data_IF_525065503231
#
_entry.id   IF_525065503231
#
_cell.length_a   1.000
_cell.length_b   1.000
_cell.length_c   1.000
_cell.angle_alpha   90.00
_cell.angle_beta   90.00
_cell.angle_gamma   90.00
#
_symmetry.space_group_name_H-M   'P 1'
#
loop_
_entity.id
_entity.type
_entity.pdbx_description
1 polymer ?
#
# COMPACT_ATOMS: atom_id res chain seq x y z
N UNK A 1 2.77 14.03 -15.51
CA UNK A 1 2.47 12.90 -14.00
C UNK A 1 2.20 11.44 -14.83
N UNK A 2 2.93 10.62 -14.17
CA UNK A 2 2.76 8.69 -14.60
C UNK A 2 2.81 8.09 -13.30
N UNK A 3 2.47 7.02 -13.18
CA UNK A 3 2.70 5.85 -12.75
C UNK A 3 3.52 4.95 -13.30
N UNK A 4 4.62 4.63 -12.99
CA UNK A 4 5.36 3.77 -12.59
C UNK A 4 5.72 2.53 -12.02
N UNK A 5 6.38 1.00 -12.09
CA UNK A 5 6.89 0.12 -11.41
C UNK A 5 7.77 0.69 -10.77
N UNK A 6 8.06 0.90 -9.43
CA UNK A 6 9.06 1.39 -8.51
C UNK A 6 10.76 0.83 -9.00
N UNK A 7 11.22 1.92 -9.59
CA UNK A 7 12.86 1.26 -10.06
C UNK A 7 13.50 1.33 -8.18
N UNK A 8 14.86 0.99 -8.93
CA UNK A 8 16.40 1.29 -7.90
C UNK A 8 16.24 2.93 -7.60
N UNK A 9 16.06 3.64 -8.62
CA UNK A 9 16.46 4.97 -8.94
C UNK A 9 15.37 5.62 -8.06
N UNK A 10 13.94 5.17 -8.07
CA UNK A 10 12.50 5.83 -7.12
C UNK A 10 12.90 5.44 -5.76
N UNK A 11 13.67 4.41 -5.40
CA UNK A 11 13.35 3.72 -3.71
C UNK A 11 13.71 4.33 -3.34
N UNK A 12 14.55 4.73 -3.02
CA UNK A 12 15.21 5.92 -1.95
C UNK A 12 13.68 7.25 -1.62
N UNK A 13 13.60 8.10 -2.64
CA UNK A 13 12.51 8.87 -3.20
C UNK A 13 11.04 8.33 -2.00
N UNK A 14 10.64 7.22 -3.12
CA UNK A 14 9.63 6.48 -1.95
C UNK A 14 9.57 6.04 -0.91
N UNK A 15 10.72 5.43 -0.21
CA UNK A 15 10.89 5.31 0.78
C UNK A 15 11.17 6.80 2.02
N UNK A 16 11.34 7.56 1.49
CA UNK A 16 11.43 9.24 2.08
C UNK A 16 9.82 9.58 2.23
N UNK A 17 8.56 9.19 1.42
CA UNK A 17 7.87 9.65 0.90
C UNK A 17 6.64 8.51 2.21
N UNK A 18 6.99 7.32 2.31
CA UNK A 18 6.18 6.50 3.04
C UNK A 18 6.91 6.81 4.94
N UNK A 19 7.86 6.93 4.61
CA UNK A 19 8.42 7.79 6.62
C UNK A 19 8.06 9.03 6.86
N UNK A 20 7.43 9.69 5.43
CA UNK A 20 7.08 11.38 5.93
C UNK A 20 5.62 11.24 6.40
N UNK A 21 4.81 10.07 5.57
CA UNK A 21 3.61 10.64 5.95
C UNK A 21 3.05 8.92 7.24
N UNK A 22 3.84 7.91 7.51
CA UNK A 22 3.86 6.79 7.97
C UNK A 22 4.56 7.00 9.12
N UNK A 23 4.41 8.26 10.38
CA UNK A 23 5.48 8.66 11.88
C UNK A 23 6.14 7.07 12.67
N UNK A 24 4.70 6.11 12.69
CA UNK A 24 4.32 5.50 14.05
C UNK A 24 4.92 4.19 13.26
N UNK A 25 5.70 3.97 12.35
CA UNK A 25 5.77 2.89 11.80
C UNK A 25 6.69 1.58 12.70
N UNK A 26 6.17 0.73 13.02
CA UNK A 26 7.01 -0.55 13.72
C UNK A 26 8.42 -0.59 13.05
N UNK A 27 9.61 -1.32 13.85
CA UNK A 27 10.93 -1.56 13.32
C UNK A 27 10.68 -2.54 12.17
N UNK A 28 10.07 -3.68 12.13
CA UNK A 28 9.28 -4.60 11.06
C UNK A 28 9.02 -3.90 9.45
N UNK A 29 8.35 -2.90 9.98
CA UNK A 29 7.22 -2.03 9.06
C UNK A 29 8.70 -0.78 8.35
N UNK A 30 9.64 -0.88 8.83
CA UNK A 30 10.42 0.19 8.25
C UNK A 30 11.98 -0.90 7.68
N UNK A 31 11.62 -2.08 8.08
CA UNK A 31 12.73 -2.53 7.62
C UNK A 31 11.94 -3.27 5.93
N UNK A 32 11.15 -3.21 6.51
CA UNK A 32 10.13 -3.66 5.15
C UNK A 32 10.52 -3.30 3.94
N UNK A 33 11.01 -2.26 3.41
CA UNK A 33 11.66 -1.77 2.19
C UNK A 33 12.86 -2.68 1.80
N UNK A 34 13.74 -3.46 2.65
CA UNK A 34 14.86 -4.26 2.16
C UNK A 34 13.81 -5.07 0.98
N UNK A 35 12.69 -5.96 1.41
CA UNK A 35 12.04 -6.81 1.14
C UNK A 35 11.33 -6.95 -0.01
N UNK A 36 11.43 -5.42 -0.13
CA UNK A 36 10.07 -4.83 -1.25
C UNK A 36 11.59 -4.76 -2.32
N UNK A 37 12.81 -3.77 -2.12
CA UNK A 37 13.62 -3.89 -2.92
C UNK A 37 14.37 -5.10 -3.36
N UNK A 38 14.44 -5.77 -2.50
CA UNK A 38 15.19 -7.17 -2.97
C UNK A 38 14.88 -8.57 -2.32
N UNK A 39 12.92 -8.63 -2.66
CA UNK A 39 12.56 -9.99 -1.65
C UNK A 39 13.01 -11.09 -1.91
N UNK A 40 14.22 -11.34 -3.18
CA UNK A 40 14.78 -13.28 -3.15
C UNK A 40 16.02 -13.09 -2.01
N UNK A 41 16.53 -11.96 -1.28
CA UNK A 41 17.50 -11.47 -0.72
C UNK A 41 17.17 -12.52 0.58
N UNK A 42 18.08 -12.89 1.17
CA UNK A 42 18.27 -13.35 2.59
C UNK A 42 17.42 -12.88 3.37
N UNK A 43 17.68 -11.02 3.76
CA UNK A 43 17.24 -10.55 4.76
C UNK A 43 15.70 -9.56 3.97
N UNK A 44 15.49 -10.15 2.95
CA UNK A 44 13.67 -9.41 2.03
C UNK A 44 13.06 -11.28 2.55
N UNK A 45 13.73 -12.20 2.35
CA UNK A 45 13.00 -13.62 2.67
C UNK A 45 12.77 -13.84 4.48
N UNK A 46 13.68 -13.67 5.16
CA UNK A 46 13.75 -13.15 6.61
C UNK A 46 12.61 -11.95 6.86
N UNK A 47 12.77 -10.82 6.67
CA UNK A 47 11.29 -10.08 6.92
C UNK A 47 10.18 -10.53 6.74
N UNK A 48 10.14 -11.12 5.36
CA UNK A 48 9.04 -11.30 4.81
C UNK A 48 8.23 -12.58 5.53
N UNK A 49 9.47 -13.53 6.10
CA UNK A 49 8.55 -14.51 6.80
C UNK A 49 8.22 -14.38 7.88
N UNK A 50 8.92 -13.10 8.98
CA UNK A 50 8.08 -12.92 9.84
C UNK A 50 7.04 -11.58 10.11
N UNK A 51 6.66 -11.21 8.97
CA UNK A 51 5.62 -10.15 8.40
C UNK A 51 4.46 -10.96 8.04
N UNK A 52 4.59 -12.26 8.12
CA UNK A 52 3.92 -13.16 7.46
C UNK A 52 3.27 -13.27 5.85
N UNK A 53 4.06 -12.52 5.02
CA UNK A 53 4.16 -12.12 3.94
C UNK A 53 4.57 -13.27 3.12
N UNK A 54 3.60 -13.77 1.80
CA UNK A 54 4.26 -14.64 0.78
C UNK A 54 4.78 -14.42 -0.14
N UNK A 55 4.53 -13.02 -0.94
CA UNK A 55 5.57 -12.55 -1.87
C UNK A 55 4.88 -10.87 -2.19
N UNK A 56 5.93 -10.51 -2.60
CA UNK A 56 5.55 -8.64 -2.99
C UNK A 56 5.01 -9.54 -4.44
N UNK A 57 3.57 -8.75 -4.66
CA UNK A 57 2.78 -9.08 -6.56
C UNK A 57 3.32 -7.26 -6.99
N UNK A 58 3.19 -6.59 -6.31
CA UNK A 58 4.31 -5.02 -7.21
C UNK A 58 4.38 -3.91 -5.92
N UNK A 59 5.28 -3.11 -6.49
CA UNK A 59 5.26 -1.68 -6.19
C UNK A 59 5.71 -0.52 -7.08
N UNK A 60 4.51 -0.24 -6.88
CA UNK A 60 4.68 1.40 -8.10
C UNK A 60 4.54 2.73 -7.34
N UNK A 61 5.07 3.42 -8.06
CA UNK A 61 5.19 5.26 -7.72
C UNK A 61 4.39 6.14 -8.46
N UNK A 62 4.14 7.08 -8.37
CA UNK A 62 3.39 8.07 -9.27
C UNK A 62 4.41 9.34 -8.70
N UNK A 63 5.01 9.58 -10.32
CA UNK A 63 5.88 10.39 -10.29
C UNK A 63 5.17 11.65 -10.78
N UNK A 64 5.73 12.56 -10.59
CA UNK A 64 5.39 14.35 -11.25
C UNK A 64 6.20 14.71 -12.58
N UNK A 65 6.16 15.77 -13.42
CA UNK A 65 6.62 15.89 -14.46
C UNK A 65 8.32 16.56 -14.17
N UNK A 66 8.97 16.83 -12.59
CA UNK A 66 10.45 16.60 -12.57
C UNK A 66 10.51 15.10 -12.01
N UNK A 67 10.11 14.23 -12.23
CA UNK A 67 10.29 12.79 -11.87
C UNK A 67 10.33 12.44 -10.22
N UNK A 68 9.62 13.50 -9.27
CA UNK A 68 9.85 13.67 -7.95
C UNK A 68 8.27 12.68 -7.57
N UNK A 69 8.76 11.50 -6.93
CA UNK A 69 7.95 10.58 -6.49
C UNK A 69 6.83 11.46 -5.12
N UNK A 70 5.56 11.85 -5.79
CA UNK A 70 4.64 12.18 -4.89
C UNK A 70 3.45 11.33 -4.58
N UNK A 71 3.45 9.99 -4.63
CA UNK A 71 2.63 8.69 -4.27
C UNK A 71 2.93 7.79 -4.07
N UNK A 72 2.75 6.93 -3.62
CA UNK A 72 3.25 5.37 -3.60
C UNK A 72 2.22 3.92 -3.19
N UNK A 73 1.54 2.93 -3.76
CA UNK A 73 1.26 1.94 -3.84
C UNK A 73 1.60 0.60 -3.93
N UNK A 74 1.20 -0.13 -3.22
CA UNK A 74 2.09 -1.38 -3.11
C UNK A 74 0.88 -2.56 -3.17
N UNK A 75 1.13 -4.09 -4.01
CA UNK A 75 0.52 -5.22 -3.68
C UNK A 75 1.47 -6.12 -3.08
N UNK A 76 0.62 -6.97 -2.29
CA UNK A 76 1.27 -8.10 -1.39
C UNK A 76 0.40 -9.24 -0.97
N UNK A 77 0.74 -10.52 -0.95
CA UNK A 77 -0.07 -11.09 -0.54
C UNK A 77 0.52 -11.96 1.41
N UNK A 78 -0.65 -12.64 1.93
CA UNK A 78 -0.09 -12.84 3.12
C UNK A 78 -0.45 -14.70 2.95
N UNK A 79 0.25 -15.37 3.86
CA UNK A 79 0.68 -16.56 3.99
C UNK A 79 -0.47 -17.31 4.47
N UNK A 80 -1.43 -17.38 5.24
CA UNK A 80 -2.76 -17.45 5.88
C UNK A 80 -3.95 -16.93 5.38
N UNK A 81 -3.92 -16.37 4.47
CA UNK A 81 -4.81 -15.32 3.60
C UNK A 81 -5.17 -16.17 2.23
N UNK A 82 -6.27 -16.15 1.72
CA UNK A 82 -7.22 -16.67 0.27
C UNK A 82 -5.67 -16.38 -0.87
N UNK A 83 -5.36 -17.48 -1.45
CA UNK A 83 -4.45 -17.28 -3.03
C UNK A 83 -5.17 -16.24 -3.76
N UNK A 84 -6.71 -16.53 -3.91
CA UNK A 84 -7.57 -15.11 -4.26
C UNK A 84 -7.45 -13.97 -3.95
N UNK A 85 -7.04 -13.33 -3.00
CA UNK A 85 -6.99 -12.05 -2.15
C UNK A 85 -5.76 -11.65 -2.53
N UNK A 86 -5.23 -10.05 -2.63
CA UNK A 86 -3.97 -9.64 -2.34
C UNK A 86 -4.66 -8.43 -1.52
N UNK A 87 -3.16 -7.93 -0.68
CA UNK A 87 -3.11 -6.52 0.57
C UNK A 87 -2.59 -5.41 -0.76
N UNK A 88 -3.49 -4.40 -0.29
CA UNK A 88 -2.89 -2.96 -0.52
C UNK A 88 -1.84 -2.79 0.58
N UNK A 89 -0.51 -1.98 0.20
CA UNK A 89 0.65 -1.80 1.33
C UNK A 89 1.10 -0.13 0.43
N UNK A 90 1.64 0.01 1.68
CA UNK A 90 2.22 1.76 2.16
C UNK A 90 1.28 2.63 0.76
N UNK A 91 0.14 2.63 0.67
CA UNK A 91 -0.73 3.71 0.12
C UNK A 91 -0.65 4.55 0.42
N UNK A 92 0.38 5.88 -0.37
CA UNK A 92 -0.05 7.37 0.56
C UNK A 92 0.39 8.01 -0.76
N UNK A 93 0.01 9.55 -0.51
CA UNK A 93 0.08 10.49 -1.56
C UNK A 93 0.95 11.63 -0.29
N UNK A 94 1.81 12.63 -0.89
CA UNK A 94 3.01 13.67 -0.70
C UNK A 94 1.72 14.71 -0.03
N UNK A 95 1.81 14.81 0.76
CA UNK A 95 0.85 16.37 1.01
C UNK A 95 0.83 17.38 0.82
N UNK A 96 2.05 17.66 -0.36
CA UNK A 96 1.73 18.93 -0.80
C UNK A 96 0.74 18.71 -2.51
N UNK A 97 0.92 17.23 -2.63
CA UNK A 97 0.32 16.44 -3.92
C UNK A 97 -1.47 16.11 -3.99
N UNK A 98 -2.23 16.68 -2.24
CA UNK A 98 -3.59 16.21 -1.94
C UNK A 98 -4.14 17.10 -2.53
N UNK A 99 -5.77 16.63 -2.73
CA UNK A 99 -6.06 17.13 -3.38
C UNK A 99 -6.25 17.49 -4.94
N UNK A 100 -5.05 16.70 -5.79
CA UNK A 100 -5.33 17.03 -7.57
C UNK A 100 -5.26 15.75 -8.11
N UNK A 101 -5.78 14.92 -7.07
CA UNK A 101 -6.63 13.59 -8.10
C UNK A 101 -5.30 12.24 -7.47
N UNK A 102 -4.29 12.73 -7.39
CA UNK A 102 -3.01 11.40 -7.22
C UNK A 102 -3.50 10.56 -6.57
N UNK A 103 -4.20 10.47 -5.80
CA UNK A 103 -5.18 9.09 -4.53
C UNK A 103 -5.70 8.46 -5.34
N UNK A 104 -6.66 9.52 -6.36
CA UNK A 104 -8.10 8.70 -7.02
C UNK A 104 -7.07 7.83 -8.13
N UNK A 105 -6.66 8.42 -8.79
CA UNK A 105 -5.51 7.82 -9.86
C UNK A 105 -4.73 6.52 -9.37
N UNK A 106 -4.09 6.44 -8.07
CA UNK A 106 -3.37 5.61 -7.45
C UNK A 106 -4.40 4.41 -7.06
N UNK A 107 -5.22 4.29 -6.55
CA UNK A 107 -6.25 3.70 -6.31
C UNK A 107 -6.98 2.81 -7.02
N UNK A 108 -7.11 3.79 -8.23
CA UNK A 108 -7.53 2.83 -9.80
C UNK A 108 -6.51 2.13 -10.33
N UNK A 109 -5.43 2.35 -10.25
CA UNK A 109 -4.41 1.44 -10.54
C UNK A 109 -3.89 0.41 -9.76
N UNK A 110 -4.08 1.04 -8.47
CA UNK A 110 -3.95 -0.15 -7.87
C UNK A 110 -4.68 -1.91 -7.74
N UNK A 111 -5.98 -1.13 -8.29
CA UNK A 111 -7.38 -1.76 -8.29
C UNK A 111 -6.84 -2.57 -9.76
N UNK A 112 -6.77 -1.95 -10.52
CA UNK A 112 -6.41 -2.71 -12.20
C UNK A 112 -5.24 -3.51 -12.38
N UNK A 113 -4.46 -3.22 -11.61
CA UNK A 113 -3.09 -4.15 -10.93
C UNK A 113 -3.44 -5.28 -10.44
N UNK A 114 -4.23 -5.42 -9.52
CA UNK A 114 -4.64 -6.17 -8.42
C UNK A 114 -5.65 -7.10 -9.77
N UNK A 115 -6.33 -6.93 -10.22
CA UNK A 115 -7.53 -7.39 -11.19
C UNK A 115 -6.52 -8.30 -12.36
N UNK A 116 -5.43 -7.30 -13.35
CA UNK A 116 -4.48 -7.97 -14.20
C UNK A 116 -3.94 -8.90 -13.70
N UNK A 117 -3.42 -8.75 -12.75
CA UNK A 117 -2.27 -9.98 -11.59
C UNK A 117 -3.57 -11.79 -11.08
N UNK A 118 -4.91 -11.23 -11.55
CA UNK A 118 -5.83 -12.89 -11.78
C UNK A 118 -6.47 -12.79 -9.75
N UNK A 119 -6.20 -11.51 -8.87
CA UNK A 119 -6.98 -11.81 -8.13
C UNK A 119 -8.50 -11.50 -8.25
N UNK A 120 -9.29 -12.06 -6.97
CA UNK A 120 -10.51 -11.70 -6.97
C UNK A 120 -11.10 -10.85 -5.82
N UNK A 121 -9.86 -10.75 -5.04
CA UNK A 121 -10.13 -9.44 -3.93
C UNK A 121 -9.49 -9.01 -3.87
N UNK A 122 -9.31 -7.47 -3.38
CA UNK A 122 -8.46 -6.78 -2.66
C UNK A 122 -8.65 -6.03 -1.74
N UNK A 123 -7.80 -6.44 -0.36
CA UNK A 123 -8.05 -5.89 0.73
C UNK A 123 -7.11 -5.01 1.16
N UNK A 124 -7.15 -4.08 1.93
CA UNK A 124 -6.50 -2.86 2.81
C UNK A 124 -6.67 -2.70 4.04
N UNK A 125 -6.32 -2.02 5.45
CA UNK A 125 -6.62 -1.55 6.31
C UNK A 125 -6.13 -0.37 6.26
N UNK A 126 -7.12 0.40 6.76
CA UNK A 126 -6.70 2.01 7.78
C UNK A 126 -6.99 1.85 9.29
N UNK A 127 -7.22 3.28 9.81
CA UNK A 127 -7.36 3.32 11.55
C UNK A 127 -8.55 4.28 11.65
N UNK A 128 -8.81 4.61 12.60
CA UNK A 128 -9.82 5.86 12.99
C UNK A 128 -9.40 6.91 13.61
N UNK A 129 -8.07 7.01 13.13
CA UNK A 129 -6.89 8.19 13.35
C UNK A 129 -7.48 9.16 12.06
N UNK A 130 -7.68 10.34 12.75
CA UNK A 130 -8.02 11.74 12.02
C UNK A 130 -7.43 11.61 10.86
N UNK A 131 -5.86 11.54 10.44
CA UNK A 131 -4.89 11.75 9.78
C UNK A 131 -5.62 10.58 8.46
N UNK A 132 -6.31 9.79 8.52
CA UNK A 132 -6.70 8.41 7.54
C UNK A 132 -8.04 8.86 6.97
N UNK A 133 -8.79 9.58 7.49
CA UNK A 133 -10.23 9.99 6.97
C UNK A 133 -10.04 10.10 6.06
N UNK A 134 -9.24 10.96 5.42
CA UNK A 134 -9.50 11.62 3.79
C UNK A 134 -9.23 10.17 3.20
N UNK A 135 -8.41 9.39 3.41
CA UNK A 135 -8.21 7.48 3.12
C UNK A 135 -9.31 6.97 2.81
N UNK A 136 -9.95 6.50 4.01
CA UNK A 136 -11.23 6.41 4.63
C UNK A 136 -12.41 6.53 3.17
N UNK A 137 -12.48 7.89 3.05
CA UNK A 137 -13.42 7.84 2.02
C UNK A 137 -13.10 7.74 0.71
N UNK A 138 -11.77 8.24 0.38
CA UNK A 138 -11.34 7.18 -0.74
C UNK A 138 -11.29 6.07 -0.96
N UNK A 139 -11.11 4.91 -0.27
CA UNK A 139 -11.62 3.73 -0.33
C UNK A 139 -12.57 2.90 -0.11
N UNK A 140 -13.84 4.21 0.47
CA UNK A 140 -15.20 4.01 0.48
C UNK A 140 -16.13 4.20 -1.38
N UNK A 141 -15.19 5.81 -1.17
CA UNK A 141 -16.14 5.66 -2.92
C UNK A 141 -15.13 4.98 -4.14
N UNK A 142 -14.12 4.33 -4.00
CA UNK A 142 -13.78 3.20 -4.80
C UNK A 142 -14.52 1.93 -4.51
N UNK A 143 -15.29 1.72 -3.70
CA UNK A 143 -15.95 0.93 -3.63
C UNK A 143 -15.67 -0.47 -2.44
N UNK A 144 -14.60 -0.20 -2.26
CA UNK A 144 -14.01 -0.94 -0.32
C UNK A 144 -15.33 -1.53 0.66
N UNK A 145 -15.62 -1.83 1.11
CA UNK A 145 -16.49 -2.61 2.13
C UNK A 145 -16.09 -2.54 3.21
N UNK A 146 -16.08 -2.52 4.54
CA UNK A 146 -15.77 -2.51 5.52
C UNK A 146 -15.89 -4.53 5.85
N UNK A 147 -15.26 -5.25 6.19
CA UNK A 147 -15.30 -6.62 6.45
C UNK A 147 -15.36 -7.27 8.09
N UNK A 148 -14.10 -6.06 8.71
CA UNK A 148 -13.86 -6.54 10.39
C UNK A 148 -13.35 -4.83 10.78
N UNK A 149 -13.69 -5.02 12.09
CA UNK A 149 -12.70 -4.27 13.27
C UNK A 149 -11.96 -5.02 13.84
N UNK A 150 -10.54 -4.02 14.47
CA UNK A 150 -10.19 -4.88 15.50
C UNK A 150 -9.82 -3.15 16.13
N UNK A 151 -10.36 -3.26 17.63
CA UNK A 151 -9.82 -2.24 18.56
C UNK A 151 -8.25 -2.18 18.92
N UNK A 152 -7.97 -1.23 19.29
CA UNK A 152 -6.49 -0.95 19.07
C UNK A 152 -6.50 -0.04 20.70
N UNK A 153 -5.85 0.20 21.25
CA UNK A 153 -5.33 1.06 22.50
C UNK A 153 -5.78 2.64 22.14
N UNK A 154 -5.12 2.81 21.63
CA UNK A 154 -5.85 4.62 21.47
C UNK A 154 -6.61 4.81 19.25
N UNK A 155 -6.77 3.63 18.80
CA UNK A 155 -7.22 3.66 17.59
C UNK A 155 -8.06 2.34 16.88
N UNK A 156 -9.01 2.43 16.34
CA UNK A 156 -9.50 0.73 16.04
C UNK A 156 -9.20 0.70 14.26
N UNK A 157 -8.46 -0.51 14.27
CA UNK A 157 -7.94 -0.65 12.49
C UNK A 157 -9.66 -0.87 12.03
N UNK A 158 -9.40 -0.95 10.50
CA UNK A 158 -10.64 -0.97 9.77
C UNK A 158 -10.83 -1.70 8.76
N UNK A 159 -10.67 -2.91 8.53
CA UNK A 159 -10.50 -3.50 7.33
C UNK A 159 -10.97 -3.76 6.29
N UNK A 160 -10.77 -3.40 5.09
CA UNK A 160 -11.84 -3.50 4.18
C UNK A 160 -11.79 -4.32 2.58
N UNK A 161 -12.51 -4.23 2.42
CA UNK A 161 -12.57 -5.58 0.79
C UNK A 161 -13.06 -5.55 -0.35
N UNK A 162 -12.73 -5.06 -1.50
CA UNK A 162 -13.65 -4.81 -2.75
C UNK A 162 -13.22 -6.21 -3.70
N UNK A 163 -14.17 -6.54 -4.02
CA UNK A 163 -14.43 -7.75 -5.49
C UNK A 163 -13.81 -7.04 -6.54
N UNK A 164 -12.88 -8.10 -7.15
CA UNK A 164 -12.56 -7.59 -8.83
C UNK A 164 -13.45 -8.29 -9.60
N UNK A 165 -14.18 -7.72 -10.15
CA UNK A 165 -14.99 -8.77 -11.40
C UNK A 165 -14.32 -9.17 -12.82
#
# INVERSE_FOLDING_TARGET
MRIISCSDEFMGQAQSLVRSVFRWMTPLERFSFVAIRRPESFAGRLLMFFGGVKDKVAFDVFVDESDLVIGTTGLYRYKRDSDQAVWVAWFCVDNKARGRGVGQALIEHTVTRARDAGFKLIRLYTSTDPNEAAAQRLYEKNGFVEIRRKKGLSTTIIFREKKLD
#
